data_IF_336923262701
#
_entry.id   IF_336923262701
#
_cell.length_a   1.000
_cell.length_b   1.000
_cell.length_c   1.000
_cell.angle_alpha   90.00
_cell.angle_beta   90.00
_cell.angle_gamma   90.00
#
_symmetry.space_group_name_H-M   'P 1'
#
loop_
_entity.id
_entity.type
_entity.pdbx_description
1 polymer ?
#
# COMPACT_ATOMS: atom_id res chain seq x y z
N UNK A 1 1.30 -13.69 -18.69
CA UNK A 1 1.69 -15.49 -18.81
C UNK A 1 1.06 -15.90 -19.97
N UNK A 2 -0.73 -15.30 -19.79
CA UNK A 2 -1.61 -15.93 -20.40
C UNK A 2 -1.11 -15.57 -21.87
N UNK A 3 -1.21 -14.33 -21.77
CA UNK A 3 -0.76 -13.99 -23.33
C UNK A 3 0.38 -14.01 -24.44
N UNK A 4 1.08 -14.66 -23.58
CA UNK A 4 2.54 -14.90 -23.88
C UNK A 4 2.20 -16.57 -23.98
N UNK A 5 1.33 -17.44 -23.95
CA UNK A 5 0.39 -18.67 -24.04
C UNK A 5 1.56 -19.83 -22.79
N UNK A 6 2.62 -19.41 -22.14
CA UNK A 6 3.00 -19.41 -20.37
C UNK A 6 2.10 -20.61 -19.77
N UNK A 7 0.99 -20.26 -19.91
CA UNK A 7 -0.33 -20.37 -19.14
C UNK A 7 -1.19 -20.48 -19.87
N UNK A 8 -2.20 -21.75 -20.06
CA UNK A 8 -3.23 -21.76 -21.06
C UNK A 8 -4.69 -20.74 -19.72
N UNK A 9 -5.95 -20.51 -20.14
CA UNK A 9 -6.93 -19.75 -19.41
C UNK A 9 -7.26 -20.43 -18.74
N UNK A 10 -7.62 -21.92 -18.96
CA UNK A 10 -8.50 -23.03 -18.09
C UNK A 10 -7.73 -22.94 -16.78
N UNK A 11 -5.83 -23.64 -16.84
CA UNK A 11 -4.99 -23.52 -15.61
C UNK A 11 -5.00 -21.81 -14.67
N UNK A 12 -4.83 -20.78 -15.54
CA UNK A 12 -5.16 -19.57 -14.51
C UNK A 12 -6.09 -19.45 -13.92
N UNK A 13 -7.78 -20.12 -14.50
CA UNK A 13 -8.92 -20.42 -14.02
C UNK A 13 -8.69 -21.13 -12.53
N UNK A 14 -8.16 -22.31 -12.80
CA UNK A 14 -7.46 -23.18 -11.97
C UNK A 14 -6.97 -22.86 -10.42
N UNK A 15 -6.12 -22.18 -10.60
CA UNK A 15 -5.01 -21.48 -9.92
C UNK A 15 -6.02 -20.32 -9.01
N UNK A 16 -6.81 -19.40 -10.03
CA UNK A 16 -7.31 -18.56 -9.25
C UNK A 16 -8.12 -19.50 -8.14
N UNK A 17 -9.19 -20.26 -8.63
CA UNK A 17 -9.51 -21.13 -7.85
C UNK A 17 -9.17 -21.13 -6.64
N UNK A 18 -8.13 -22.28 -6.53
CA UNK A 18 -7.13 -22.39 -5.68
C UNK A 18 -6.94 -21.96 -5.02
N UNK A 19 -6.38 -20.53 -5.19
CA UNK A 19 -5.75 -19.72 -4.20
C UNK A 19 -7.06 -19.06 -3.45
N UNK A 20 -7.70 -18.66 -4.00
CA UNK A 20 -9.71 -18.27 -3.69
C UNK A 20 -9.99 -18.94 -2.40
N UNK A 21 -9.86 -20.63 -2.59
CA UNK A 21 -10.36 -21.48 -1.71
C UNK A 21 -9.23 -21.44 -0.63
N UNK A 22 -7.99 -21.64 -0.84
CA UNK A 22 -7.07 -21.13 0.38
C UNK A 22 -7.23 -20.09 1.02
N UNK A 23 -7.55 -18.96 0.43
CA UNK A 23 -8.03 -17.74 1.16
C UNK A 23 -8.97 -18.04 1.82
N UNK A 24 -9.91 -18.33 1.65
CA UNK A 24 -11.77 -18.78 2.32
C UNK A 24 -10.82 -19.71 3.54
N UNK A 25 -10.50 -20.51 3.49
CA UNK A 25 -9.73 -21.37 4.70
C UNK A 25 -9.28 -20.72 5.86
N UNK A 26 -8.55 -19.51 5.01
CA UNK A 26 -7.93 -18.24 6.18
C UNK A 26 -9.03 -17.58 6.78
N UNK A 27 -10.32 -17.37 6.03
CA UNK A 27 -11.02 -15.84 6.52
C UNK A 27 -12.41 -16.98 7.29
N UNK A 28 -12.67 -18.26 7.50
CA UNK A 28 -13.54 -18.50 7.67
C UNK A 28 -12.73 -18.55 9.34
N UNK A 29 -11.29 -18.92 9.89
CA UNK A 29 -10.71 -18.79 11.36
C UNK A 29 -11.00 -16.95 11.67
N UNK A 30 -10.94 -16.12 11.25
CA UNK A 30 -11.31 -14.74 11.70
C UNK A 30 -12.84 -14.65 12.50
N UNK A 31 -12.92 -13.41 13.25
CA UNK A 31 -13.43 -13.02 13.64
C UNK A 31 -14.96 -12.78 12.52
N UNK A 32 -16.10 -12.66 13.30
CA UNK A 32 -17.11 -12.44 11.80
C UNK A 32 -16.95 -10.73 11.44
N UNK A 33 -16.53 -9.88 12.54
CA UNK A 33 -16.23 -8.43 11.47
C UNK A 33 -15.07 -8.43 10.67
N UNK A 34 -14.24 -9.75 11.35
CA UNK A 34 -12.97 -9.52 9.92
C UNK A 34 -13.41 -9.94 8.69
N UNK A 35 -14.26 -11.08 8.93
CA UNK A 35 -14.87 -11.50 7.60
C UNK A 35 -15.64 -10.86 7.06
N UNK A 36 -16.58 -10.07 7.55
CA UNK A 36 -17.50 -9.00 7.08
C UNK A 36 -16.64 -7.55 6.29
N UNK A 37 -15.47 -7.38 6.84
CA UNK A 37 -14.52 -6.46 6.39
C UNK A 37 -13.79 -6.96 5.07
N UNK A 38 -12.97 -8.39 5.64
CA UNK A 38 -12.50 -9.19 4.18
C UNK A 38 -13.42 -9.02 3.47
N UNK A 39 -14.27 -9.76 3.32
CA UNK A 39 -15.39 -9.79 2.08
C UNK A 39 -15.29 -8.34 1.15
N UNK A 40 -16.12 -7.25 2.08
CA UNK A 40 -16.08 -6.09 1.41
C UNK A 40 -14.92 -5.53 0.55
N UNK A 41 -13.75 -6.20 0.74
CA UNK A 41 -12.76 -5.87 -0.07
C UNK A 41 -12.56 -6.32 -1.94
N UNK A 42 -13.56 -7.30 -1.74
CA UNK A 42 -13.46 -7.68 -3.37
C UNK A 42 -14.06 -6.47 -4.38
N UNK A 43 -15.29 -5.69 -3.57
CA UNK A 43 -15.63 -4.13 -4.52
C UNK A 43 -14.32 -3.38 -4.73
N UNK A 44 -13.44 -2.89 -4.28
CA UNK A 44 -12.52 -2.29 -4.97
C UNK A 44 -11.49 -3.13 -5.19
N UNK A 45 -11.05 -4.06 -5.15
CA UNK A 45 -10.62 -5.28 -5.81
C UNK A 45 -11.01 -5.59 -7.27
N UNK A 46 -12.10 -5.73 -7.31
CA UNK A 46 -12.89 -6.02 -9.15
C UNK A 46 -12.68 -4.72 -9.58
N UNK A 47 -13.08 -3.53 -9.00
CA UNK A 47 -12.78 -2.30 -9.47
C UNK A 47 -11.60 -1.27 -10.07
N UNK A 48 -10.66 -2.25 -9.47
CA UNK A 48 -9.11 -1.75 -9.76
C UNK A 48 -8.47 -1.80 -11.48
N UNK A 49 -8.86 -3.03 -11.83
CA UNK A 49 -8.40 -3.30 -13.16
C UNK A 49 -8.49 -2.16 -14.18
N UNK A 50 -10.08 -0.96 -13.73
CA UNK A 50 -10.62 -0.25 -14.26
C UNK A 50 -9.81 1.21 -14.65
N UNK A 51 -9.50 1.48 -13.40
CA UNK A 51 -9.05 2.63 -12.87
C UNK A 51 -8.29 3.50 -13.40
N UNK A 52 -7.11 2.76 -14.43
CA UNK A 52 -5.75 3.37 -15.03
C UNK A 52 -6.58 4.26 -16.10
N UNK A 53 -7.76 3.44 -16.65
CA UNK A 53 -8.64 4.14 -17.77
C UNK A 53 -9.38 5.30 -17.21
N UNK A 54 -9.96 5.38 -16.18
CA UNK A 54 -10.71 6.27 -15.58
C UNK A 54 -10.19 7.38 -14.97
N UNK A 55 -8.93 6.96 -13.84
CA UNK A 55 -8.38 8.58 -13.12
C UNK A 55 -6.95 8.42 -13.27
N UNK A 56 -6.68 9.82 -12.84
CA UNK A 56 -5.24 9.87 -13.08
C UNK A 56 -4.48 9.68 -11.74
N UNK A 57 -5.71 8.95 -10.94
CA UNK A 57 -4.88 8.50 -9.47
C UNK A 57 -4.86 7.25 -9.25
N UNK A 58 -4.81 5.89 -10.29
CA UNK A 58 -5.04 4.82 -9.74
C UNK A 58 -3.97 4.09 -8.65
N UNK A 59 -2.81 4.88 -8.59
CA UNK A 59 -2.26 4.48 -7.64
C UNK A 59 -2.83 4.52 -6.06
N UNK A 60 -4.16 5.71 -5.83
CA UNK A 60 -4.98 5.98 -4.90
C UNK A 60 -5.92 4.84 -4.30
N UNK A 61 -6.12 4.30 -5.53
CA UNK A 61 -7.30 3.34 -5.83
C UNK A 61 -6.08 1.95 -5.24
N UNK A 62 -5.16 1.92 -5.67
CA UNK A 62 -4.23 0.65 -5.49
C UNK A 62 -4.32 0.54 -3.73
N UNK A 63 -3.58 1.94 -3.15
CA UNK A 63 -3.65 2.47 -2.10
C UNK A 63 -4.64 1.83 -0.93
N UNK A 64 -6.26 1.76 -1.26
CA UNK A 64 -7.32 1.51 -0.59
C UNK A 64 -7.28 -0.21 -0.89
N UNK A 65 -7.27 -0.65 -1.73
CA UNK A 65 -6.96 -1.98 -1.52
C UNK A 65 -6.19 -2.75 -1.26
N UNK A 66 -4.83 -2.57 -1.16
CA UNK A 66 -3.70 -2.78 -0.52
C UNK A 66 -3.54 -2.63 1.01
N UNK A 67 -4.07 -1.51 1.52
CA UNK A 67 -4.37 -1.31 2.64
C UNK A 67 -5.54 -1.76 3.52
N UNK A 68 -6.36 -2.50 2.84
CA UNK A 68 -7.48 -2.90 3.34
C UNK A 68 -7.21 -4.45 4.62
N UNK A 69 -5.74 -4.74 4.64
CA UNK A 69 -5.59 -5.85 5.33
C UNK A 69 -5.42 -5.22 6.91
N UNK A 70 -4.76 -3.75 6.87
CA UNK A 70 -4.74 -3.24 8.41
C UNK A 70 -6.58 -3.09 9.17
N UNK A 71 -7.21 -2.64 7.99
CA UNK A 71 -8.51 -2.89 9.17
C UNK A 71 -9.17 -4.34 8.99
N UNK A 72 -8.49 -5.56 8.64
CA UNK A 72 -9.27 -6.60 8.46
C UNK A 72 -8.37 -6.96 9.71
N UNK A 73 -6.42 -7.14 9.41
CA UNK A 73 -6.10 -7.41 11.38
C UNK A 73 -6.60 -6.66 11.96
N UNK A 74 -6.72 -5.00 12.17
CA UNK A 74 -7.76 -4.66 13.42
C UNK A 74 -8.98 -5.30 14.00
N UNK A 75 -10.26 -5.54 12.89
CA UNK A 75 -11.06 -6.49 13.29
C UNK A 75 -10.69 -7.71 13.80
N UNK A 76 -9.92 -8.45 13.01
CA UNK A 76 -9.62 -10.10 14.10
C UNK A 76 -8.97 -10.04 15.46
N UNK A 77 -8.68 -8.54 16.01
CA UNK A 77 -8.47 -8.44 16.92
C UNK A 77 -9.36 -7.86 18.11
N UNK A 78 -9.73 -6.42 17.38
CA UNK A 78 -10.51 -5.20 17.93
C UNK A 78 -12.45 -5.55 17.48
N UNK A 79 -12.85 -5.54 18.49
CA UNK A 79 -13.86 -5.55 17.82
C UNK A 79 -15.47 -4.39 17.50
N UNK A 80 -14.28 -3.11 17.57
CA UNK A 80 -14.71 -1.86 17.29
C UNK A 80 -13.87 -1.15 16.30
N UNK A 81 -14.04 -0.01 15.69
CA UNK A 81 -13.52 0.81 14.68
C UNK A 81 -12.41 1.72 16.02
N UNK A 82 -11.89 2.70 15.69
CA UNK A 82 -11.10 3.41 16.25
C UNK A 82 -10.62 4.26 15.62
N UNK A 83 -10.05 5.76 16.10
CA UNK A 83 -9.49 6.80 15.24
C UNK A 83 -7.82 6.40 14.78
N UNK A 84 -7.53 5.46 16.07
CA UNK A 84 -6.12 4.56 15.57
C UNK A 84 -5.82 4.05 14.06
N UNK A 85 -7.22 3.10 13.96
CA UNK A 85 -7.32 2.33 12.92
C UNK A 85 -7.32 3.34 11.62
N UNK A 86 -8.24 3.78 11.75
CA UNK A 86 -8.59 5.07 10.79
C UNK A 86 -7.00 5.72 10.20
N UNK A 87 -6.75 6.15 10.85
CA UNK A 87 -5.34 6.92 11.05
C UNK A 87 -4.42 5.52 9.85
N UNK A 88 -4.06 4.50 10.93
CA UNK A 88 -3.75 3.29 10.67
C UNK A 88 -3.62 2.88 8.86
N UNK A 89 -4.89 3.25 8.69
CA UNK A 89 -4.83 2.54 7.15
C UNK A 89 -5.32 3.90 5.89
N UNK A 90 -5.46 4.98 6.63
CA UNK A 90 -5.08 6.04 5.70
C UNK A 90 -3.78 6.55 5.26
N UNK A 91 -2.83 6.46 6.34
CA UNK A 91 -1.17 6.30 6.83
C UNK A 91 -0.75 5.15 5.22
N UNK A 92 -1.29 4.40 5.62
CA UNK A 92 -1.08 3.45 4.54
C UNK A 92 -1.28 3.49 3.10
N UNK A 93 -2.46 3.90 3.09
CA UNK A 93 -3.02 4.29 1.59
C UNK A 93 -1.30 5.42 0.89
N UNK A 94 -1.72 6.65 1.89
CA UNK A 94 -0.73 7.33 1.50
C UNK A 94 0.64 6.42 1.02
N UNK A 95 1.24 6.11 2.28
CA UNK A 95 2.70 5.45 1.79
C UNK A 95 2.29 4.59 0.15
N UNK A 96 1.49 3.98 -0.03
CA UNK A 96 0.94 2.88 -1.43
C UNK A 96 1.54 4.20 -2.63
N UNK A 97 0.62 5.16 -2.35
CA UNK A 97 0.27 6.02 -3.24
C UNK A 97 1.53 6.61 -3.95
N UNK A 98 2.20 6.86 -2.73
CA UNK A 98 4.17 7.53 -2.83
C UNK A 98 5.08 6.46 -3.55
N UNK A 99 4.96 5.32 -3.05
CA UNK A 99 5.80 3.98 -3.64
C UNK A 99 5.47 3.64 -5.08
N UNK A 100 3.55 3.27 -5.12
CA UNK A 100 3.60 3.11 -6.70
C UNK A 100 3.65 4.22 -7.16
N UNK A 101 3.62 5.59 -7.02
CA UNK A 101 4.16 7.07 -8.14
C UNK A 101 5.48 6.52 -8.41
N UNK A 102 6.51 6.13 -7.14
CA UNK A 102 7.89 5.57 -7.89
C UNK A 102 7.87 4.58 -8.80
N UNK A 103 7.38 3.81 -8.67
CA UNK A 103 6.93 2.34 -9.29
C UNK A 103 6.90 2.76 -11.05
N UNK A 104 5.51 3.80 -11.27
CA UNK A 104 4.96 4.57 -12.03
C UNK A 104 5.88 5.32 -13.55
N UNK A 105 7.00 5.33 -12.27
CA UNK A 105 8.33 6.41 -13.36
C UNK A 105 8.98 5.23 -14.64
N UNK A 106 8.86 3.86 -14.34
CA UNK A 106 9.35 3.12 -15.66
C UNK A 106 8.83 2.82 -16.44
N UNK A 107 7.17 3.28 -16.25
CA UNK A 107 6.59 2.73 -17.50
C UNK A 107 5.82 3.93 -17.80
N UNK A 108 6.27 5.46 -17.66
CA UNK A 108 5.50 6.45 -17.66
C UNK A 108 5.61 6.81 -19.69
N UNK A 109 6.46 6.49 -20.07
CA UNK A 109 6.68 6.44 -21.44
C UNK A 109 5.68 6.00 -21.86
N UNK A 110 5.74 4.60 -21.81
CA UNK A 110 4.51 3.53 -22.38
C UNK A 110 3.26 3.91 -22.35
N UNK A 111 3.14 4.30 -20.64
CA UNK A 111 1.59 4.95 -20.62
C UNK A 111 1.23 5.87 -21.25
N UNK A 112 2.25 6.93 -21.24
CA UNK A 112 1.86 8.40 -22.22
C UNK A 112 1.36 8.00 -23.27
N UNK A 113 2.38 6.96 -24.28
CA UNK A 113 2.05 6.23 -25.72
C UNK A 113 0.54 5.86 -26.40
N UNK A 114 -0.15 4.99 -24.81
CA UNK A 114 -1.31 4.12 -24.38
C UNK A 114 -2.34 5.03 -24.16
N UNK A 115 -1.97 5.95 -23.77
CA UNK A 115 -3.33 7.11 -23.36
C UNK A 115 -3.67 6.59 -22.10
N UNK A 116 -2.83 5.76 -21.44
CA UNK A 116 -3.05 5.22 -19.69
C UNK A 116 -3.07 6.20 -18.63
N UNK A 117 -3.40 6.30 -17.62
CA UNK A 117 -3.21 7.63 -17.05
C UNK A 117 -2.78 7.16 -15.82
N UNK A 118 -1.89 7.90 -15.12
CA UNK A 118 -0.74 7.33 -13.39
C UNK A 118 -0.47 8.86 -13.42
N UNK A 119 -0.13 8.61 -11.95
CA UNK A 119 -0.02 9.64 -10.81
C UNK A 119 1.82 10.27 -11.38
N UNK A 120 2.22 9.50 -11.54
CA UNK A 120 3.64 9.85 -12.21
C UNK A 120 3.79 11.06 -13.53
N UNK A 121 2.63 10.68 -14.64
CA UNK A 121 2.55 11.58 -15.58
C UNK A 121 1.72 12.78 -15.18
N UNK A 122 0.58 12.76 -14.29
CA UNK A 122 -0.19 13.60 -13.47
C UNK A 122 0.81 14.73 -13.08
N UNK A 123 1.89 14.19 -12.44
CA UNK A 123 2.91 14.66 -11.41
C UNK A 123 4.32 15.49 -12.29
N UNK A 124 4.58 14.94 -13.41
CA UNK A 124 5.02 15.64 -14.06
C UNK A 124 6.61 15.80 -13.61
N UNK A 125 7.10 17.11 -13.53
CA UNK A 125 8.48 17.24 -12.72
C UNK A 125 8.61 17.55 -11.27
N UNK A 126 7.28 17.32 -10.62
CA UNK A 126 6.82 17.53 -9.32
C UNK A 126 6.94 16.20 -8.73
N UNK A 127 7.37 15.00 -9.51
CA UNK A 127 7.09 13.73 -8.90
C UNK A 127 8.07 13.49 -7.21
N UNK A 128 8.67 13.82 -7.12
CA UNK A 128 9.52 13.78 -5.79
C UNK A 128 8.77 14.61 -4.70
N UNK A 129 8.55 16.10 -5.69
CA UNK A 129 7.65 16.87 -4.22
C UNK A 129 6.25 16.05 -3.81
N UNK A 130 5.49 15.67 -5.15
CA UNK A 130 4.70 14.38 -4.48
C UNK A 130 4.72 13.43 -3.89
N UNK A 131 5.26 12.62 -3.85
CA UNK A 131 5.99 11.23 -3.11
C UNK A 131 6.44 12.02 -1.77
N UNK A 132 7.29 12.94 -1.61
CA UNK A 132 7.33 13.58 -0.40
C UNK A 132 6.40 13.62 0.32
N UNK A 133 5.50 14.71 -0.26
CA UNK A 133 4.00 14.97 0.49
C UNK A 133 3.46 13.67 1.21
N UNK A 134 2.96 12.23 0.18
CA UNK A 134 2.22 11.24 0.34
C UNK A 134 3.17 10.23 1.60
N UNK A 135 3.80 10.23 1.94
CA UNK A 135 5.16 10.15 2.87
C UNK A 135 5.15 10.55 3.83
N UNK A 136 5.10 12.11 3.81
CA UNK A 136 4.92 12.72 5.12
C UNK A 136 3.68 12.66 6.05
N UNK A 137 2.45 12.33 4.68
CA UNK A 137 0.91 12.04 4.94
C UNK A 137 1.01 10.95 5.51
N UNK A 138 1.84 9.53 5.05
CA UNK A 138 2.07 8.46 5.83
C UNK A 138 2.41 8.44 7.29
N UNK A 139 3.63 9.05 7.30
CA UNK A 139 4.56 9.56 8.88
C UNK A 139 3.56 9.89 9.70
N UNK A 140 2.69 11.13 9.14
CA UNK A 140 1.83 11.78 10.27
C UNK A 140 0.67 11.02 11.03
N UNK A 141 -0.02 10.35 9.87
CA UNK A 141 -1.17 9.31 10.05
C UNK A 141 -0.60 8.16 10.84
N UNK A 142 0.60 7.53 10.69
CA UNK A 142 0.81 6.69 11.68
C UNK A 142 1.46 6.85 13.19
N UNK A 143 1.74 8.19 13.42
CA UNK A 143 2.24 9.17 14.42
C UNK A 143 1.14 9.15 14.93
N UNK A 144 0.51 9.55 14.57
CA UNK A 144 -1.07 10.10 15.10
C UNK A 144 -1.45 8.52 15.61
N UNK A 145 -1.48 7.86 14.92
CA UNK A 145 -2.59 6.36 15.47
C UNK A 145 -1.19 5.79 16.61
N UNK A 146 -0.47 6.12 16.53
CA UNK A 146 0.84 5.97 17.72
C UNK A 146 0.30 6.73 19.12
N UNK A 147 0.24 7.91 18.51
CA UNK A 147 -0.28 8.74 20.10
C UNK A 147 -1.42 8.51 20.51
N UNK A 148 -2.43 7.97 19.55
CA UNK A 148 -4.10 7.53 20.21
C UNK A 148 -3.76 6.09 20.75
N UNK A 149 -2.96 5.83 20.36
CA UNK A 149 -3.31 4.69 20.95
C UNK A 149 -2.07 4.55 22.84
N UNK A 150 -0.89 4.87 22.34
CA UNK A 150 -0.51 5.19 23.31
C UNK A 150 0.55 6.58 23.39
N UNK A 151 0.39 7.03 24.05
CA UNK A 151 0.94 8.82 24.32
C UNK A 151 2.67 9.00 24.69
N UNK A 152 3.31 8.28 23.96
CA UNK A 152 4.58 7.55 24.52
C UNK A 152 5.58 7.97 23.24
N UNK A 153 6.18 9.38 23.66
CA UNK A 153 7.43 9.46 22.60
C UNK A 153 8.14 8.45 22.20
N UNK A 154 8.41 7.21 22.94
CA UNK A 154 8.90 6.03 21.90
C UNK A 154 8.22 5.38 20.82
N UNK A 155 7.38 5.57 20.77
CA UNK A 155 6.47 5.24 19.81
C UNK A 155 6.47 5.89 18.12
N UNK A 156 6.63 7.05 18.62
CA UNK A 156 7.27 8.29 17.29
C UNK A 156 8.50 7.40 17.06
N UNK A 157 9.02 7.96 18.04
CA UNK A 157 10.64 7.39 17.87
C UNK A 157 10.86 6.11 17.06
N UNK A 158 10.05 4.97 17.39
CA UNK A 158 9.90 3.93 16.44
C UNK A 158 10.28 4.18 15.14
N UNK A 159 9.37 4.90 14.35
CA UNK A 159 9.01 5.21 13.10
C UNK A 159 10.37 6.29 12.84
N UNK A 160 11.60 6.20 13.57
CA UNK A 160 12.41 7.32 12.56
C UNK A 160 13.15 6.31 11.50
N UNK A 161 13.36 5.30 11.42
CA UNK A 161 14.16 4.15 10.51
C UNK A 161 13.22 4.02 9.58
N UNK A 162 11.96 4.00 9.64
CA UNK A 162 11.25 4.50 7.98
C UNK A 162 10.92 5.95 7.77
N UNK A 163 10.92 6.77 8.33
CA UNK A 163 11.29 8.24 7.71
C UNK A 163 12.40 8.44 7.63
N UNK A 164 13.18 7.77 8.08
CA UNK A 164 15.59 8.08 7.35
C UNK A 164 15.05 7.44 5.72
N UNK A 165 14.44 6.20 5.75
CA UNK A 165 13.98 5.45 4.85
C UNK A 165 13.21 6.02 3.48
N UNK A 166 12.40 6.96 4.05
CA UNK A 166 11.84 7.58 3.23
C UNK A 166 12.50 8.57 2.31
N UNK A 167 13.26 9.48 3.37
CA UNK A 167 14.08 10.75 3.11
C UNK A 167 15.01 10.09 2.10
N UNK A 168 15.77 9.07 2.38
CA UNK A 168 16.47 8.32 1.38
C UNK A 168 16.47 7.85 0.36
N UNK A 169 14.89 6.89 0.04
CA UNK A 169 14.19 6.75 -1.15
C UNK A 169 14.12 8.90 -2.25
N UNK A 170 13.54 9.46 -1.41
CA UNK A 170 13.37 11.01 -2.11
C UNK A 170 14.78 11.73 -2.44
N UNK A 171 15.39 11.71 -1.73
CA UNK A 171 16.83 12.25 -2.41
C UNK A 171 17.10 11.91 -3.22
N UNK A 172 17.66 10.01 -3.25
CA UNK A 172 18.59 9.58 -4.14
C UNK A 172 17.44 9.24 -5.66
N UNK A 173 16.47 9.49 -5.39
CA UNK A 173 15.52 9.04 -6.75
C UNK A 173 15.98 9.77 -8.15
N UNK A 174 16.18 8.91 -9.04
CA UNK A 174 16.44 9.98 -10.88
C UNK A 174 15.33 9.27 -11.23
N UNK A 175 14.56 10.52 -11.15
CA UNK A 175 13.12 10.12 -11.67
C UNK A 175 13.29 9.96 -13.49
N UNK A 176 14.23 10.09 -14.14
CA UNK A 176 14.16 9.85 -15.61
C UNK A 176 15.16 8.04 -15.78
N UNK A 177 15.28 7.54 -14.19
CA UNK A 177 16.09 6.45 -14.27
C UNK A 177 15.44 5.64 -13.88
N UNK A 178 14.39 4.40 -14.65
CA UNK A 178 13.80 3.60 -14.49
C UNK A 178 14.18 2.04 -13.37
N UNK A 179 15.18 2.05 -13.83
CA UNK A 179 15.89 0.61 -13.15
C UNK A 179 15.96 1.43 -11.60
N UNK A 180 16.70 2.84 -11.45
CA UNK A 180 16.56 3.30 -10.31
C UNK A 180 15.16 3.58 -9.30
N UNK A 181 14.24 3.74 -10.68
CA UNK A 181 13.23 4.03 -9.45
C UNK A 181 12.60 2.46 -9.42
N UNK A 182 12.52 0.96 -10.23
CA UNK A 182 12.63 0.07 -9.27
C UNK A 182 13.01 -0.61 -8.20
N UNK A 183 14.41 -0.01 -7.99
CA UNK A 183 15.01 -0.49 -7.15
C UNK A 183 14.26 0.31 -6.05
N UNK A 184 14.38 1.71 -5.99
CA UNK A 184 13.68 2.30 -4.75
C UNK A 184 12.00 1.79 -4.63
N UNK A 185 11.22 1.32 -5.68
CA UNK A 185 9.99 0.64 -5.47
C UNK A 185 10.47 -0.57 -4.65
N UNK A 186 11.11 -1.54 -5.07
CA UNK A 186 11.31 -2.89 -4.01
C UNK A 186 12.21 -2.25 -2.87
N UNK A 187 12.90 -1.40 -2.53
CA UNK A 187 12.88 -1.02 -1.16
C UNK A 187 11.56 -1.08 -0.31
N UNK A 188 10.50 -0.65 -0.66
CA UNK A 188 9.76 -0.94 -0.12
C UNK A 188 8.96 -1.77 0.91
N UNK A 189 9.63 -3.18 0.38
CA UNK A 189 10.03 -4.27 1.52
C UNK A 189 10.54 -4.12 2.62
N UNK A 190 12.07 -3.24 2.72
CA UNK A 190 12.05 -2.76 4.00
C UNK A 190 11.46 -1.72 5.05
N UNK A 191 10.84 -1.12 4.27
CA UNK A 191 10.23 -0.04 5.11
C UNK A 191 8.70 -0.36 5.49
N UNK A 192 8.15 -1.64 5.02
CA UNK A 192 6.78 -2.27 5.38
C UNK A 192 7.90 -3.20 6.63
N UNK A 193 8.58 -3.81 6.47
CA UNK A 193 9.20 -4.48 8.05
C UNK A 193 9.88 -3.24 9.16
N UNK A 194 10.29 -2.48 8.46
CA UNK A 194 10.48 -1.07 9.42
C UNK A 194 9.55 -0.86 10.07
N UNK A 195 8.22 -0.42 9.55
CA UNK A 195 6.57 0.15 9.89
C UNK A 195 6.32 -1.13 10.72
N UNK A 196 6.47 -2.10 10.42
CA UNK A 196 5.66 -3.46 11.36
C UNK A 196 6.80 -3.44 12.13
N UNK A 197 7.62 -3.58 12.64
CA UNK A 197 8.54 -3.14 13.96
C UNK A 197 8.14 -2.65 14.75
N UNK A 198 8.02 -1.13 14.63
CA UNK A 198 7.41 0.52 15.11
C UNK A 198 6.02 -0.32 15.50
N UNK A 199 5.11 -0.80 14.87
CA UNK A 199 4.13 -1.66 15.42
C UNK A 199 3.92 -2.30 16.48
N UNK A 200 5.07 -3.29 16.28
CA UNK A 200 5.47 -4.46 17.61
C UNK A 200 5.92 -3.52 18.68
N UNK A 201 7.17 -2.54 18.47
CA UNK A 201 7.09 -1.47 19.88
C UNK A 201 5.96 -1.04 20.66
N UNK A 202 5.06 -0.43 19.89
CA UNK A 202 3.70 0.11 20.45
C UNK A 202 3.24 -1.14 21.00
N UNK A 203 3.09 -2.27 20.84
CA UNK A 203 1.98 -3.46 21.10
C UNK A 203 3.22 -3.85 22.48
N UNK A 204 4.03 -4.27 22.58
CA UNK A 204 5.14 -4.90 23.55
C UNK A 204 5.22 -3.82 24.79
N UNK A 205 4.86 -2.55 24.61
CA UNK A 205 5.14 -1.49 25.74
C UNK A 205 3.67 -1.46 26.60
N UNK A 206 3.00 -2.59 26.65
CA UNK A 206 1.78 -2.82 27.46
C UNK A 206 2.05 -3.30 28.87
#
# INVERSE_FOLDING_TARGET
PIASGAISPRAAWAWMVVLSLIGLVVLIQLRLEARLVAVASLAPVAAYPFMKRITWWPQAWLGIVFSWGALVGWFAVMSAPSGAMVLLYFGSIAWVIGYDTIYALQDREDDALIGVRSSALRLGAHVKAGVAVFYALALSCWAGAFWLLRPQLIGLAALLPAALHFAWQILSLQVSNGDDALAKFRSNRFAGVLVALACAVIGSTA
#
